data_IF_193928399251
#
_entry.id   IF_193928399251
#
_cell.length_a   1.000
_cell.length_b   1.000
_cell.length_c   1.000
_cell.angle_alpha   90.00
_cell.angle_beta   90.00
_cell.angle_gamma   90.00
#
_symmetry.space_group_name_H-M   'P 1'
#
loop_
_entity.id
_entity.type
_entity.pdbx_description
1 polymer ?
#
# COMPACT_ATOMS: atom_id res chain seq x y z
N UNK A 1 -5.98 5.78 -11.08
CA UNK A 1 -5.27 5.93 -9.85
C UNK A 1 -4.91 7.50 -9.45
N UNK A 2 -4.47 8.01 -10.11
CA UNK A 2 -4.27 9.41 -9.66
C UNK A 2 -5.00 10.20 -9.13
N UNK A 3 -6.35 10.30 -9.37
CA UNK A 3 -7.24 11.11 -8.74
C UNK A 3 -7.31 10.50 -7.33
N UNK A 4 -6.91 9.02 -6.76
CA UNK A 4 -7.29 8.24 -5.83
C UNK A 4 -6.20 8.94 -4.86
N UNK A 5 -5.02 9.19 -5.48
CA UNK A 5 -3.76 9.61 -4.46
C UNK A 5 -4.12 11.00 -4.14
N UNK A 6 -4.17 11.92 -5.14
CA UNK A 6 -4.55 13.37 -4.87
C UNK A 6 -5.91 13.50 -4.09
N UNK A 7 -6.90 13.00 -3.92
CA UNK A 7 -7.91 13.10 -3.10
C UNK A 7 -7.39 12.28 -1.37
N UNK A 8 -6.71 11.10 -1.06
CA UNK A 8 -6.22 11.13 -0.03
C UNK A 8 -4.89 12.13 0.43
N UNK A 9 -4.33 12.27 -0.36
CA UNK A 9 -3.30 13.90 -0.15
C UNK A 9 -4.40 14.86 0.46
N UNK A 10 -4.84 15.25 -0.45
CA UNK A 10 -5.87 16.22 0.13
C UNK A 10 -6.28 16.01 1.61
N UNK A 11 -7.16 15.07 1.61
CA UNK A 11 -7.73 14.38 2.77
C UNK A 11 -7.26 15.04 3.91
N UNK A 12 -6.02 14.02 3.75
CA UNK A 12 -4.88 13.94 4.73
C UNK A 12 -4.23 15.43 5.41
N UNK A 13 -3.84 16.14 4.23
CA UNK A 13 -3.28 17.68 4.44
C UNK A 13 -4.60 18.50 5.26
N UNK A 14 -5.96 17.95 4.76
CA UNK A 14 -7.00 18.69 5.59
C UNK A 14 -7.24 18.20 6.80
N UNK A 15 -6.59 16.78 7.49
CA UNK A 15 -6.86 16.52 8.85
C UNK A 15 -8.19 15.72 8.75
N UNK A 16 -8.95 15.10 7.62
CA UNK A 16 -9.43 14.41 7.24
C UNK A 16 -9.53 12.83 7.28
N UNK A 17 -8.92 12.63 8.38
CA UNK A 17 -8.52 11.28 8.55
C UNK A 17 -8.84 9.52 7.83
N UNK A 18 -10.24 9.99 8.64
CA UNK A 18 -11.36 8.84 8.36
C UNK A 18 -11.73 8.91 6.53
N UNK A 19 -11.67 10.20 5.75
CA UNK A 19 -11.92 10.51 4.72
C UNK A 19 -10.82 9.62 3.64
N UNK A 20 -10.01 10.35 4.51
CA UNK A 20 -8.71 9.29 3.54
C UNK A 20 -8.16 8.11 3.66
N UNK A 21 -8.67 7.25 4.82
CA UNK A 21 -8.61 5.87 4.75
C UNK A 21 -9.40 5.42 4.17
N UNK A 22 -10.76 5.51 4.28
CA UNK A 22 -11.99 5.39 3.25
C UNK A 22 -11.74 5.29 1.71
N UNK A 23 -11.24 6.53 1.26
CA UNK A 23 -10.39 6.93 0.46
C UNK A 23 -9.62 5.62 -0.33
N UNK A 24 -8.39 5.77 0.41
CA UNK A 24 -7.43 4.53 0.61
C UNK A 24 -7.41 3.22 0.18
N UNK A 25 -8.67 2.89 1.04
CA UNK A 25 -9.58 1.07 1.06
C UNK A 25 -9.89 1.11 -0.49
N UNK A 26 -10.35 1.90 -1.11
CA UNK A 26 -10.53 1.56 -2.55
C UNK A 26 -9.42 1.18 -3.66
N UNK A 27 -8.39 1.37 -2.85
CA UNK A 27 -6.98 0.98 -3.75
C UNK A 27 -6.27 -0.43 -2.79
N UNK A 28 -6.24 -0.06 -1.37
CA UNK A 28 -5.45 -0.62 -0.50
C UNK A 28 -6.17 -1.14 1.04
N UNK A 29 -7.13 -2.39 0.97
CA UNK A 29 -7.86 -2.71 1.91
C UNK A 29 -7.11 -3.96 2.68
N UNK A 30 -6.72 -3.69 4.81
CA UNK A 30 -6.11 -4.44 5.01
C UNK A 30 -6.80 -5.30 6.03
N UNK A 31 -7.86 -4.82 6.00
CA UNK A 31 -9.22 -5.21 6.86
C UNK A 31 -9.87 -6.49 6.59
N UNK A 32 -10.13 -6.65 4.98
CA UNK A 32 -10.16 -7.79 4.89
C UNK A 32 -9.47 -9.05 4.95
N UNK A 33 -8.67 -8.82 5.73
CA UNK A 33 -7.93 -10.41 6.42
C UNK A 33 -7.99 -10.82 7.13
N UNK A 34 -8.89 -9.94 8.08
CA UNK A 34 -9.84 -10.53 9.21
C UNK A 34 -10.83 -11.14 9.33
N UNK A 35 -11.54 -11.32 8.32
CA UNK A 35 -12.96 -11.93 7.95
C UNK A 35 -12.46 -13.49 7.58
N UNK A 36 -12.13 -14.08 9.04
CA UNK A 36 -12.11 -15.51 8.76
C UNK A 36 -13.23 -16.24 8.20
N UNK A 37 -12.86 -16.64 6.38
CA UNK A 37 -13.51 -17.33 5.87
C UNK A 37 -12.22 -18.15 6.07
N UNK A 38 -11.64 -19.29 6.71
CA UNK A 38 -11.24 -20.29 7.06
C UNK A 38 -11.75 -21.25 6.28
N UNK A 39 -12.92 -21.19 4.88
CA UNK A 39 -12.83 -22.23 4.22
C UNK A 39 -11.35 -23.47 3.81
N UNK A 40 -10.87 -23.67 5.07
CA UNK A 40 -9.66 -24.77 4.87
C UNK A 40 -10.84 -25.51 3.72
N UNK A 41 -10.38 -25.58 2.47
CA UNK A 41 -10.13 -26.10 1.43
C UNK A 41 -9.03 -27.04 1.98
N UNK A 42 -8.86 -28.59 1.70
CA UNK A 42 -7.60 -29.36 1.92
C UNK A 42 -6.58 -28.58 0.58
N UNK A 43 -5.32 -27.91 0.91
CA UNK A 43 -4.46 -27.41 0.08
C UNK A 43 -4.50 -25.49 0.30
N UNK A 44 -4.12 -25.25 1.39
CA UNK A 44 -2.63 -24.58 1.59
C UNK A 44 -2.73 -22.89 1.15
N UNK A 45 -3.77 -22.68 0.11
CA UNK A 45 -3.37 -21.06 -0.47
C UNK A 45 -4.50 -20.30 -0.16
N UNK A 46 -5.03 -19.37 0.92
CA UNK A 46 -5.83 -18.67 0.92
C UNK A 46 -5.54 -17.23 1.07
N UNK A 47 -5.05 -16.91 -0.44
CA UNK A 47 -4.19 -15.25 -0.41
C UNK A 47 -5.35 -15.08 -0.74
N UNK A 48 -6.17 -14.49 0.19
CA UNK A 48 -6.94 -13.41 -0.35
C UNK A 48 -6.25 -11.82 0.29
N UNK A 49 -6.05 -11.77 -1.03
CA UNK A 49 -5.34 -10.44 -1.57
C UNK A 49 -5.91 -9.04 -1.42
N UNK A 50 -5.13 -8.04 -0.13
CA UNK A 50 -5.76 -6.87 0.24
C UNK A 50 -5.65 -5.90 -0.77
N UNK A 51 -5.65 -6.24 -2.18
CA UNK A 51 -5.43 -5.51 -3.20
C UNK A 51 -6.59 -5.63 -3.64
N UNK A 52 -7.39 -3.67 -3.93
CA UNK A 52 -9.23 -4.10 -4.59
C UNK A 52 -8.44 -3.46 -5.70
N UNK A 53 -7.50 -2.62 -6.04
CA UNK A 53 -7.00 -2.96 -7.50
C UNK A 53 -6.75 -3.82 -8.55
N UNK A 54 -7.62 -4.13 -9.78
CA UNK A 54 -7.28 -4.90 -10.41
C UNK A 54 -5.73 -5.07 -11.12
N UNK A 55 -4.87 -4.30 -11.44
CA UNK A 55 -3.69 -4.00 -11.92
C UNK A 55 -3.04 -4.24 -10.91
N UNK A 56 -3.46 -3.78 -9.71
CA UNK A 56 -1.79 -4.29 -8.38
C UNK A 56 -2.90 -5.61 -7.45
N UNK A 57 -3.42 -6.37 -7.65
CA UNK A 57 -4.02 -7.50 -7.54
C UNK A 57 -3.37 -8.42 -8.52
N UNK A 58 -3.41 -8.56 -9.70
CA UNK A 58 -2.87 -9.34 -10.94
C UNK A 58 -0.89 -9.13 -10.25
N UNK A 59 -0.32 -7.68 -9.88
CA UNK A 59 1.06 -7.56 -9.73
C UNK A 59 1.16 -8.74 -8.28
N UNK A 60 0.27 -8.47 -7.44
CA UNK A 60 0.22 -9.18 -6.55
C UNK A 60 0.47 -10.76 -6.66
N UNK A 61 -0.35 -11.43 -7.13
CA UNK A 61 -0.24 -12.48 -7.23
C UNK A 61 0.70 -13.04 -8.08
N UNK A 62 1.54 -12.31 -8.96
CA UNK A 62 2.43 -12.69 -10.40
C UNK A 62 3.54 -12.50 -8.94
N UNK A 63 4.03 -11.38 -8.05
CA UNK A 63 5.19 -11.41 -6.47
C UNK A 63 5.21 -12.84 -5.99
N UNK A 64 3.59 -13.69 -5.70
CA UNK A 64 3.68 -14.51 -5.21
C UNK A 64 3.75 -15.91 -5.38
N UNK A 65 3.47 -15.90 -7.02
CA UNK A 65 3.66 -17.21 -8.17
C UNK A 65 5.48 -16.80 -8.49
N UNK A 66 6.15 -15.70 -9.15
CA UNK A 66 6.91 -15.46 -9.56
C UNK A 66 8.33 -16.26 -9.21
N UNK A 67 8.13 -17.03 -8.60
CA UNK A 67 9.31 -17.91 -8.23
C UNK A 67 9.26 -18.56 -8.81
N UNK A 68 9.18 -18.72 -10.24
CA UNK A 68 9.08 -20.16 -10.82
C UNK A 68 8.74 -19.32 -12.53
N UNK A 69 8.64 -18.43 -12.81
CA UNK A 69 8.03 -17.93 -13.90
C UNK A 69 9.37 -17.88 -15.06
N UNK A 70 9.27 -18.18 -16.30
CA UNK A 70 10.17 -17.40 -17.46
C UNK A 70 9.60 -16.59 -17.93
N UNK A 71 10.73 -15.39 -17.55
CA UNK A 71 10.76 -13.66 -17.92
C UNK A 71 11.16 -14.14 -19.54
N UNK A 72 9.99 -13.15 -20.42
CA UNK A 72 10.85 -12.42 -21.52
C UNK A 72 11.52 -11.86 -21.68
N UNK A 73 12.64 -11.97 -21.44
CA UNK A 73 13.73 -10.81 -21.31
C UNK A 73 13.40 -9.99 -22.42
N UNK A 74 12.88 -10.19 -23.94
CA UNK A 74 13.20 -9.39 -24.68
C UNK A 74 11.74 -8.15 -24.63
N UNK A 75 10.64 -7.97 -24.30
CA UNK A 75 10.08 -7.35 -23.98
C UNK A 75 10.09 -6.25 -22.53
N UNK A 76 10.83 -7.56 -21.78
CA UNK A 76 11.38 -6.40 -20.40
C UNK A 76 12.16 -5.62 -21.02
N UNK A 77 13.62 -5.89 -21.90
CA UNK A 77 14.38 -4.51 -22.14
C UNK A 77 13.64 -3.71 -22.63
N UNK A 78 12.59 -3.85 -23.76
CA UNK A 78 12.07 -2.82 -24.32
C UNK A 78 11.29 -1.94 -23.50
N UNK A 79 10.39 -2.42 -22.14
CA UNK A 79 9.36 -1.89 -21.51
C UNK A 79 10.50 -1.13 -20.39
N UNK A 80 11.75 -1.66 -19.79
CA UNK A 80 12.92 -0.77 -19.20
C UNK A 80 13.47 0.45 -20.02
N UNK A 81 14.04 0.32 -21.43
CA UNK A 81 14.38 1.16 -22.14
C UNK A 81 13.42 2.46 -22.55
N UNK A 82 12.06 2.14 -22.67
CA UNK A 82 11.31 3.14 -22.49
C UNK A 82 11.15 4.12 -21.26
N UNK A 83 11.01 2.97 -20.01
CA UNK A 83 11.08 4.14 -18.80
C UNK A 83 12.58 4.78 -18.42
N UNK A 84 13.48 4.36 -18.76
CA UNK A 84 14.95 4.86 -18.73
C UNK A 84 14.54 6.58 -19.75
N UNK A 85 13.72 6.31 -21.03
CA UNK A 85 13.84 7.46 -21.77
C UNK A 85 12.99 8.34 -21.31
N UNK A 86 11.89 8.13 -21.02
CA UNK A 86 11.16 8.76 -20.35
C UNK A 86 11.48 9.44 -19.22
N UNK A 87 12.39 8.78 -18.16
CA UNK A 87 12.87 9.18 -16.88
C UNK A 87 13.89 10.15 -17.43
N UNK A 88 14.89 10.13 -18.41
CA UNK A 88 15.87 11.09 -18.92
C UNK A 88 15.33 12.21 -19.59
N UNK A 89 14.13 12.35 -20.45
CA UNK A 89 13.35 12.84 -20.86
C UNK A 89 12.80 14.03 -19.59
N UNK A 90 12.09 13.47 -18.74
CA UNK A 90 11.58 14.45 -17.42
C UNK A 90 11.77 13.74 -16.20
N UNK A 91 13.31 14.04 -16.14
CA UNK A 91 13.82 13.47 -14.42
C UNK A 91 13.48 13.88 -13.55
N UNK A 92 12.57 15.48 -12.96
CA UNK A 92 12.73 15.85 -12.08
C UNK A 92 10.52 15.13 -11.96
N UNK A 93 9.88 14.96 -12.96
CA UNK A 93 8.43 14.34 -12.75
C UNK A 93 9.00 12.59 -11.64
N UNK A 94 8.31 12.70 -10.68
CA UNK A 94 8.19 11.81 -9.71
C UNK A 94 7.61 10.31 -10.24
N UNK A 95 6.14 10.82 -10.98
CA UNK A 95 5.03 9.81 -11.76
C UNK A 95 5.71 9.39 -12.42
N UNK A 96 6.28 9.98 -13.87
CA UNK A 96 7.42 9.08 -15.23
C UNK A 96 8.27 8.29 -14.46
N UNK A 97 9.20 8.13 -13.63
CA UNK A 97 9.55 7.35 -13.08
C UNK A 97 8.95 6.58 -12.62
N UNK A 98 8.03 6.44 -11.67
CA UNK A 98 7.05 5.64 -11.10
C UNK A 98 6.16 4.89 -12.05
N UNK A 99 5.69 5.38 -13.14
CA UNK A 99 4.47 4.47 -14.08
C UNK A 99 5.66 3.59 -14.82
N UNK A 100 7.05 3.49 -15.21
CA UNK A 100 7.96 2.37 -15.70
C UNK A 100 8.43 0.96 -14.18
N UNK A 101 7.60 1.64 -13.39
CA UNK A 101 7.46 0.66 -11.71
C UNK A 101 6.70 1.02 -10.92
N UNK A 102 5.48 0.09 -11.32
CA UNK A 102 4.22 0.19 -10.88
C UNK A 102 3.92 -0.14 -9.33
N UNK A 103 4.89 -1.05 -8.59
CA UNK A 103 5.55 -1.62 -7.56
C UNK A 103 5.84 -0.18 -6.55
N UNK A 104 5.82 0.84 -7.26
CA UNK A 104 6.42 2.68 -6.51
C UNK A 104 4.94 3.34 -5.73
N UNK A 105 3.79 2.85 -7.20
CA UNK A 105 2.29 3.03 -6.43
C UNK A 105 1.78 2.41 -5.01
N UNK A 106 1.93 1.17 -5.10
CA UNK A 106 1.76 0.50 -4.36
C UNK A 106 2.66 -0.44 -2.73
N UNK A 107 3.39 0.52 -3.14
CA UNK A 107 4.60 0.77 -1.82
C UNK A 107 4.18 2.73 -1.31
N UNK A 108 4.20 3.26 -1.93
CA UNK A 108 3.27 4.79 -1.66
C UNK A 108 1.81 4.55 -0.69
N UNK A 109 0.65 3.88 -1.47
CA UNK A 109 -0.25 3.86 -0.76
C UNK A 109 -0.50 3.19 0.69
N UNK A 110 0.52 1.90 0.58
CA UNK A 110 0.78 0.85 2.22
C UNK A 110 1.11 2.30 3.18
N UNK A 111 2.44 2.93 2.44
CA UNK A 111 3.13 3.77 3.68
C UNK A 111 2.21 5.03 4.00
N UNK A 112 1.37 5.55 3.15
CA UNK A 112 0.64 6.39 3.18
C UNK A 112 -0.76 6.17 4.05
N UNK A 113 -1.03 5.03 4.14
CA UNK A 113 -2.37 4.70 4.83
C UNK A 113 -1.59 4.01 6.09
N UNK A 114 -0.10 4.04 6.48
CA UNK A 114 0.25 4.03 8.04
C UNK A 114 0.18 5.30 8.57
N UNK A 115 1.20 6.18 7.60
CA UNK A 115 1.15 8.08 7.95
C UNK A 115 -0.35 8.17 9.05
N UNK A 116 -1.35 7.81 7.37
CA UNK A 116 -2.52 8.07 8.44
C UNK A 116 -3.18 8.17 9.50
N UNK A 117 -3.06 6.79 9.61
CA UNK A 117 -3.24 5.73 11.17
C UNK A 117 -2.64 6.24 12.26
N UNK A 118 -1.22 6.89 11.72
CA UNK A 118 -0.60 6.97 13.23
C UNK A 118 -0.65 8.96 13.27
N UNK A 119 -1.16 9.74 11.88
CA UNK A 119 -1.44 11.02 12.74
C UNK A 119 -2.66 11.42 13.12
N UNK A 120 -3.92 10.01 12.64
CA UNK A 120 -4.86 9.97 13.12
C UNK A 120 -4.53 10.00 14.70
N UNK A 121 -4.29 8.43 15.11
CA UNK A 121 -3.66 8.31 16.48
C UNK A 121 -3.09 9.34 17.42
N UNK A 122 -2.15 9.99 16.79
CA UNK A 122 -1.48 11.83 17.51
C UNK A 122 -2.44 12.24 17.67
N UNK A 123 -3.53 12.51 16.95
CA UNK A 123 -4.82 13.84 17.60
C UNK A 123 -5.46 12.83 18.49
N UNK A 124 -5.79 12.09 18.67
CA UNK A 124 -6.09 10.89 20.04
C UNK A 124 -5.05 11.35 21.01
N UNK A 125 -4.20 11.09 20.94
CA UNK A 125 -2.99 10.90 22.23
C UNK A 125 -2.88 12.36 22.54
N UNK A 126 -3.01 13.83 22.06
CA UNK A 126 -3.12 14.49 22.16
C UNK A 126 -3.99 15.10 23.14
N UNK A 127 -5.14 14.83 22.71
CA UNK A 127 -6.65 15.27 23.79
C UNK A 127 -6.07 14.75 25.40
N UNK A 128 -5.20 13.80 25.54
CA UNK A 128 -4.52 12.86 27.04
C UNK A 128 -5.78 12.47 27.96
N UNK A 129 -6.61 12.47 27.58
CA UNK A 129 -8.20 11.60 28.33
C UNK A 129 -8.06 10.24 28.29
N UNK A 130 -8.35 9.48 29.98
CA UNK A 130 -8.87 8.00 29.89
C UNK A 130 -9.29 7.34 28.88
N UNK A 131 -10.38 7.94 27.94
CA UNK A 131 -10.86 7.08 26.89
C UNK A 131 -10.02 7.72 25.76
N UNK A 132 -9.34 8.60 25.21
CA UNK A 132 -8.41 9.12 24.04
C UNK A 132 -7.39 7.97 23.93
N UNK A 133 -6.95 7.62 25.25
CA UNK A 133 -5.52 6.61 24.96
C UNK A 133 -5.78 5.60 24.52
N UNK A 134 -6.50 4.73 24.70
CA UNK A 134 -7.17 3.45 24.05
C UNK A 134 -7.35 3.49 22.47
N UNK A 135 -7.77 4.84 21.94
CA UNK A 135 -8.12 5.08 20.58
C UNK A 135 -6.61 5.28 20.30
N UNK A 136 -6.04 5.83 20.71
CA UNK A 136 -4.72 6.27 20.33
C UNK A 136 -4.18 4.94 19.82
N UNK A 137 -3.86 4.11 21.09
CA UNK A 137 -2.91 2.79 21.22
C UNK A 137 -3.91 1.92 19.74
N UNK A 138 -4.76 1.11 19.44
CA UNK A 138 -5.44 0.99 18.27
C UNK A 138 -5.65 1.66 17.04
N UNK A 139 -5.06 3.11 17.01
CA UNK A 139 -4.22 3.13 15.60
C UNK A 139 -3.24 3.50 15.32
N UNK A 140 -2.33 2.76 16.26
CA UNK A 140 -0.80 2.73 16.21
C UNK A 140 -0.51 1.23 15.86
N UNK A 141 -1.75 0.05 16.94
CA UNK A 141 -1.98 -1.09 16.74
C UNK A 141 -2.11 -1.57 15.11
N UNK A 142 -2.81 -0.70 14.35
CA UNK A 142 -2.92 -0.81 13.38
C UNK A 142 -2.79 -0.52 12.00
N UNK A 143 -1.56 0.40 12.37
CA UNK A 143 -0.50 1.09 11.42
C UNK A 143 0.57 -0.19 11.78
N UNK A 144 1.23 -0.79 12.92
CA UNK A 144 2.19 -1.44 13.19
C UNK A 144 1.80 -3.19 12.17
N UNK A 145 0.39 -3.27 12.22
CA UNK A 145 -0.30 -4.84 11.28
C UNK A 145 -0.13 -4.49 9.85
N UNK A 146 -0.26 -3.13 9.60
CA UNK A 146 0.10 -2.44 7.79
C UNK A 146 1.34 -2.79 7.60
N UNK A 147 2.10 -2.40 8.39
CA UNK A 147 3.96 -1.78 7.91
C UNK A 147 4.52 -3.62 8.22
N UNK A 148 3.98 -4.51 9.22
CA UNK A 148 4.23 -5.45 9.65
C UNK A 148 5.91 -5.24 9.92
N UNK A 149 6.26 -6.52 11.14
CA UNK A 149 8.15 -6.77 11.39
C UNK A 149 8.68 -5.81 10.99
N UNK A 150 9.72 -5.05 12.04
CA UNK A 150 10.75 -4.46 11.31
C UNK A 150 11.95 -5.32 10.74
N UNK A 151 12.46 -4.51 9.65
CA UNK A 151 13.34 -5.46 8.66
C UNK A 151 14.64 -5.96 9.54
N UNK A 152 15.26 -6.98 9.11
CA UNK A 152 16.97 -7.61 10.18
C UNK A 152 17.28 -6.36 9.40
N UNK A 153 18.73 -5.97 10.42
CA UNK A 153 19.35 -5.07 9.76
C UNK A 153 20.51 -6.38 9.79
N UNK A 154 20.93 -5.88 8.04
CA UNK A 154 22.18 -6.47 7.17
C UNK A 154 23.38 -5.47 7.36
N UNK A 155 24.28 -6.63 8.56
CA UNK A 155 25.43 -6.13 8.73
C UNK A 155 26.71 -5.49 7.60
#
# INVERSE_FOLDING_TARGET
MHPVFLAVDRFFATQQFEEALQVARLVFDPTIDIEGTTSKGPEGSSSQSCWRSPPFLEMANDITQSGNSTVDLKKLTEEMELAILERRSHGGLVHATARGRPQAYMKWIVMKYAEILIAAGDVHFRKGTLESLPLATQRYVEAAHVLGPKPPKVP
#
